data_IF_694286185034
#
_entry.id   IF_694286185034
#
_cell.length_a   1.000
_cell.length_b   1.000
_cell.length_c   1.000
_cell.angle_alpha   90.00
_cell.angle_beta   90.00
_cell.angle_gamma   90.00
#
_symmetry.space_group_name_H-M   'P 1'
#
loop_
_entity.id
_entity.type
_entity.pdbx_description
1 polymer ?
#
# COMPACT_ATOMS: atom_id res chain seq x y z
N UNK A 1 65.55 3.30 41.66
CA UNK A 1 64.86 2.07 41.48
C UNK A 1 64.03 2.18 40.27
N UNK A 2 63.85 1.01 40.06
CA UNK A 2 63.44 -0.14 38.59
C UNK A 2 62.14 0.22 38.18
N UNK A 3 61.71 0.44 37.00
CA UNK A 3 60.62 0.38 36.37
C UNK A 3 59.44 -0.90 36.20
N UNK A 4 58.08 -0.63 36.35
CA UNK A 4 57.23 -1.68 35.77
C UNK A 4 55.46 -1.13 35.91
N UNK A 5 54.91 -0.91 34.75
CA UNK A 5 54.38 -1.91 34.11
C UNK A 5 52.91 -2.69 35.13
N UNK A 6 51.85 -2.54 34.59
CA UNK A 6 51.11 -2.72 33.54
C UNK A 6 49.23 -2.42 33.89
N UNK A 7 48.59 -2.51 33.20
CA UNK A 7 47.01 -2.66 32.84
C UNK A 7 46.18 -3.35 33.60
N UNK A 8 45.17 -2.05 33.89
CA UNK A 8 43.86 -3.33 33.84
C UNK A 8 42.89 -2.54 33.17
N UNK A 9 42.87 -2.60 31.44
CA UNK A 9 41.75 -2.63 30.95
C UNK A 9 40.93 -3.87 31.13
N UNK A 10 39.38 -3.27 31.63
CA UNK A 10 37.73 -3.96 31.65
C UNK A 10 36.87 -2.92 31.18
N UNK A 11 36.58 -2.56 30.13
CA UNK A 11 35.34 -3.67 29.21
C UNK A 11 34.08 -3.64 29.73
N UNK A 12 33.59 -3.05 30.07
CA UNK A 12 31.98 -3.13 29.81
C UNK A 12 31.16 -2.08 29.09
N UNK A 13 31.86 -2.48 27.59
CA UNK A 13 30.50 -1.44 26.04
C UNK A 13 29.50 -2.94 26.63
N UNK A 14 28.26 -2.31 26.94
CA UNK A 14 26.95 -2.86 26.68
C UNK A 14 26.73 -2.68 25.35
N UNK A 15 26.78 -4.14 24.54
CA UNK A 15 25.86 -4.00 23.59
C UNK A 15 24.71 -4.36 23.42
N UNK A 16 24.00 -2.96 23.50
CA UNK A 16 22.94 -2.73 23.43
C UNK A 16 22.40 -3.43 22.02
N UNK A 17 21.99 -5.22 21.88
CA UNK A 17 21.71 -5.36 20.82
C UNK A 17 19.91 -4.74 20.49
N UNK A 18 20.29 -3.80 20.02
CA UNK A 18 18.84 -3.14 18.87
C UNK A 18 18.87 -4.29 18.13
N UNK A 19 17.77 -4.74 18.28
CA UNK A 19 17.00 -5.71 16.85
C UNK A 19 16.36 -4.67 16.67
N UNK A 20 17.09 -4.50 15.25
CA UNK A 20 16.36 -3.67 14.27
C UNK A 20 14.75 -4.76 14.15
N UNK A 21 13.73 -4.90 14.42
CA UNK A 21 12.25 -5.15 14.36
C UNK A 21 12.71 -4.79 12.77
N UNK A 22 12.95 -5.20 11.41
CA UNK A 22 12.43 -4.48 10.04
C UNK A 22 11.63 -3.81 10.29
N UNK A 23 11.74 -2.55 10.37
CA UNK A 23 10.62 -1.88 10.16
C UNK A 23 10.39 -1.32 8.54
N UNK A 24 9.26 -2.38 8.35
CA UNK A 24 8.62 -2.20 7.08
C UNK A 24 8.65 -0.40 7.03
N UNK A 25 8.94 0.19 6.03
CA UNK A 25 8.59 1.41 5.57
C UNK A 25 7.60 1.46 4.83
N UNK A 26 6.50 2.52 5.05
CA UNK A 26 5.65 2.45 4.05
C UNK A 26 5.97 2.10 2.32
N UNK A 27 5.02 1.56 1.96
CA UNK A 27 4.99 1.24 0.30
C UNK A 27 4.07 2.00 -0.46
N UNK A 28 4.40 3.01 -1.57
CA UNK A 28 3.83 3.22 -2.34
C UNK A 28 3.24 2.46 -3.21
N UNK A 29 1.65 2.78 -3.65
CA UNK A 29 0.82 2.29 -4.68
C UNK A 29 0.35 3.53 -5.40
N UNK A 30 0.69 3.10 -6.93
CA UNK A 30 0.22 3.65 -8.14
C UNK A 30 -0.46 3.15 -9.30
N UNK A 31 -1.29 3.13 -9.41
CA UNK A 31 -2.40 2.42 -10.07
C UNK A 31 -3.20 3.22 -11.03
N UNK A 32 -3.04 3.01 -12.71
CA UNK A 32 -3.35 3.72 -14.13
C UNK A 32 -4.49 2.64 -14.25
N UNK A 33 -5.77 3.16 -14.63
CA UNK A 33 -6.90 2.52 -15.66
C UNK A 33 -5.85 2.07 -17.02
N UNK A 34 -6.29 1.03 -17.14
CA UNK A 34 -6.17 0.17 -18.58
C UNK A 34 -7.25 -0.12 -19.71
N UNK A 35 -8.60 0.70 -19.05
CA UNK A 35 -9.91 0.55 -20.22
C UNK A 35 -9.79 2.07 -20.62
N UNK A 36 -9.58 1.83 -21.98
CA UNK A 36 -10.18 3.14 -23.12
C UNK A 36 -11.15 4.18 -22.26
N UNK A 37 -11.09 5.42 -22.17
CA UNK A 37 -12.34 6.08 -21.55
C UNK A 37 -12.15 6.40 -20.03
N UNK A 38 -11.91 5.26 -19.23
CA UNK A 38 -11.68 5.69 -17.83
C UNK A 38 -10.56 6.33 -17.62
N UNK A 39 -11.07 7.45 -16.29
CA UNK A 39 -10.03 8.61 -16.03
C UNK A 39 -9.37 7.95 -14.51
N UNK A 40 -9.83 6.90 -13.83
CA UNK A 40 -9.63 6.61 -12.81
C UNK A 40 -8.31 6.19 -12.59
N UNK A 41 -7.83 7.03 -11.46
CA UNK A 41 -6.50 6.59 -11.04
C UNK A 41 -6.18 6.16 -9.00
N UNK A 42 -5.75 5.58 -9.08
CA UNK A 42 -5.33 4.96 -7.36
C UNK A 42 -4.33 5.10 -7.39
N UNK A 43 -3.73 6.03 -6.18
CA UNK A 43 -2.82 6.53 -5.80
C UNK A 43 -2.61 6.55 -4.17
N UNK A 44 -1.87 6.29 -3.64
CA UNK A 44 -1.37 6.52 -2.16
C UNK A 44 -0.23 5.57 -1.22
N UNK A 45 -0.26 5.45 -0.12
CA UNK A 45 0.37 4.72 0.36
C UNK A 45 0.05 3.73 1.44
N UNK A 46 0.65 2.34 1.61
CA UNK A 46 0.28 1.43 2.31
C UNK A 46 1.13 1.26 3.33
N UNK A 47 0.59 1.29 4.54
CA UNK A 47 1.31 1.38 5.97
C UNK A 47 1.93 -0.09 6.11
N UNK A 48 3.00 -0.08 6.96
CA UNK A 48 3.68 -1.25 7.04
C UNK A 48 3.23 -2.29 8.69
N UNK A 49 2.60 -1.45 9.29
CA UNK A 49 1.65 -1.50 10.46
C UNK A 49 0.10 -1.12 10.61
N UNK A 50 -0.65 -0.84 11.57
CA UNK A 50 -1.84 -0.96 12.04
C UNK A 50 -2.29 0.84 11.72
N UNK A 51 -1.51 1.56 11.14
CA UNK A 51 -1.83 2.62 10.74
C UNK A 51 -2.57 2.65 9.81
N UNK A 52 -3.15 3.84 9.86
CA UNK A 52 -3.99 4.37 8.69
C UNK A 52 -3.46 4.51 7.16
N UNK A 53 -3.95 3.44 6.23
CA UNK A 53 -4.29 3.37 5.01
C UNK A 53 -4.28 4.67 4.48
N UNK A 54 -3.82 5.75 3.47
CA UNK A 54 -3.54 6.62 3.17
C UNK A 54 -3.78 6.37 0.94
N UNK A 55 -5.13 5.58 0.77
CA UNK A 55 -5.54 5.40 -0.49
C UNK A 55 -6.64 6.84 -1.18
N UNK A 56 -6.34 7.46 -2.63
CA UNK A 56 -7.24 8.71 -3.04
C UNK A 56 -7.28 7.98 -4.49
N UNK A 57 -8.68 7.53 -4.39
CA UNK A 57 -9.29 7.19 -6.04
C UNK A 57 -9.33 8.72 -6.56
N UNK A 58 -8.97 9.38 -7.75
CA UNK A 58 -9.25 10.38 -8.52
C UNK A 58 -9.62 9.59 -10.12
N UNK A 59 -10.77 11.02 -10.34
CA UNK A 59 -11.27 10.85 -11.57
C UNK A 59 -11.39 12.09 -12.20
N UNK A 60 -11.43 12.35 -13.35
CA UNK A 60 -11.85 13.84 -13.86
C UNK A 60 -12.70 14.82 -12.90
N UNK A 61 -13.83 14.12 -12.53
CA UNK A 61 -14.84 14.88 -11.68
C UNK A 61 -14.64 14.79 -9.75
N UNK A 62 -14.25 13.89 -9.69
CA UNK A 62 -14.16 13.57 -8.06
C UNK A 62 -13.04 13.10 -7.93
N UNK A 63 -12.82 13.23 -6.72
CA UNK A 63 -11.36 12.42 -5.75
C UNK A 63 -12.23 11.96 -4.56
N UNK A 64 -11.54 10.81 -4.19
CA UNK A 64 -12.58 9.84 -3.02
C UNK A 64 -10.99 9.64 -2.18
N UNK A 65 -11.25 9.34 -0.91
CA UNK A 65 -10.56 8.94 -0.21
C UNK A 65 -10.88 7.85 0.72
N UNK A 66 -9.83 6.32 0.40
CA UNK A 66 -10.65 5.03 0.67
C UNK A 66 -10.47 4.73 2.16
N UNK A 67 -9.68 5.70 2.55
CA UNK A 67 -8.86 5.05 3.97
C UNK A 67 -9.77 6.73 4.91
N UNK A 68 -11.21 6.27 5.53
CA UNK A 68 -11.56 7.17 6.16
C UNK A 68 -11.54 6.90 7.61
N UNK A 69 -11.73 7.50 8.78
CA UNK A 69 -11.91 6.92 10.17
C UNK A 69 -13.21 5.68 10.13
N UNK A 70 -12.93 4.62 10.62
CA UNK A 70 -13.38 3.40 10.65
C UNK A 70 -14.19 2.38 9.44
N UNK A 71 -13.05 2.85 8.35
CA UNK A 71 -13.07 1.33 7.03
C UNK A 71 -11.37 0.54 7.70
N UNK A 72 -11.97 -0.68 7.81
CA UNK A 72 -11.30 -1.73 7.40
C UNK A 72 -10.65 -2.02 6.59
N UNK A 73 -9.06 -2.10 6.91
CA UNK A 73 -7.82 -2.75 5.59
C UNK A 73 -6.95 -3.75 5.56
N UNK A 74 -6.89 -4.59 4.55
CA UNK A 74 -6.46 -5.76 4.40
C UNK A 74 -5.68 -6.13 3.47
N UNK A 75 -4.29 -5.57 3.44
CA UNK A 75 -3.36 -6.09 2.76
C UNK A 75 -2.29 -7.66 2.80
N UNK A 76 -2.72 -8.37 1.72
CA UNK A 76 -2.32 -9.78 1.25
C UNK A 76 -0.89 -9.27 0.20
N UNK A 77 -0.10 -9.59 0.48
CA UNK A 77 1.32 -9.46 -0.54
C UNK A 77 2.46 -10.41 -0.57
N UNK A 78 2.58 -11.11 -1.64
CA UNK A 78 3.43 -12.11 -1.77
C UNK A 78 3.82 -12.13 -3.16
N UNK A 79 4.42 -10.71 -3.44
CA UNK A 79 4.83 -10.04 -4.82
C UNK A 79 5.86 -11.33 -5.87
N UNK A 80 6.74 -12.00 -5.16
CA UNK A 80 7.16 -12.59 -5.59
C UNK A 80 6.53 -14.09 -6.10
N UNK A 81 5.78 -14.21 -5.17
CA UNK A 81 4.33 -15.49 -5.97
C UNK A 81 3.63 -15.22 -7.15
N UNK A 82 3.37 -13.60 -7.10
CA UNK A 82 2.81 -13.12 -7.89
C UNK A 82 0.76 -12.63 -7.31
N UNK A 83 1.34 -12.58 -6.09
CA UNK A 83 -0.02 -12.42 -4.78
C UNK A 83 -0.09 -10.78 -4.27
N UNK A 84 -0.96 -9.83 -4.66
CA UNK A 84 -1.22 -8.93 -4.05
C UNK A 84 -2.49 -8.57 -4.41
N UNK A 85 -3.19 -8.43 -2.96
CA UNK A 85 -4.77 -8.18 -2.57
C UNK A 85 -4.45 -7.00 -1.59
N UNK A 86 -5.96 -5.89 -2.08
CA UNK A 86 -5.34 -5.03 -0.71
C UNK A 86 -7.78 -4.50 -1.10
N UNK A 87 -7.95 -4.96 0.33
CA UNK A 87 -9.67 -5.23 0.61
C UNK A 87 -9.51 -4.01 1.43
N UNK A 88 -10.48 -3.37 1.46
CA UNK A 88 -10.82 -2.20 2.30
C UNK A 88 -12.36 -2.43 2.30
N UNK A 89 -12.79 -2.53 3.60
CA UNK A 89 -14.19 -2.71 3.96
C UNK A 89 -14.58 -1.13 4.94
N UNK A 90 -15.64 -0.49 4.21
CA UNK A 90 -16.03 0.59 4.80
C UNK A 90 -17.77 0.56 5.03
N UNK A 91 -18.38 1.83 5.56
CA UNK A 91 -19.86 1.70 6.00
C UNK A 91 -20.52 1.96 5.22
N UNK A 92 -21.07 0.55 4.03
CA UNK A 92 -21.54 0.58 3.05
C UNK A 92 -21.24 -0.25 1.54
N UNK A 93 -19.45 -0.51 1.54
CA UNK A 93 -18.87 -0.79 0.45
C UNK A 93 -17.67 -1.30 0.81
N UNK A 94 -17.67 -2.37 -0.04
CA UNK A 94 -16.15 -3.59 -0.10
C UNK A 94 -15.50 -3.02 -1.11
N UNK A 95 -14.71 -2.43 -0.93
CA UNK A 95 -13.42 -3.01 -2.22
C UNK A 95 -12.23 -3.63 -2.17
N UNK A 96 -12.57 -4.02 -3.41
CA UNK A 96 -10.47 -5.05 -3.65
C UNK A 96 -9.99 -4.80 -4.83
N UNK A 97 -8.94 -4.68 -4.39
CA UNK A 97 -7.83 -4.12 -5.57
C UNK A 97 -6.93 -5.33 -5.47
N UNK A 98 -7.05 -6.34 -6.19
CA UNK A 98 -6.16 -8.13 -6.71
C UNK A 98 -5.42 -7.68 -7.91
N UNK A 99 -3.95 -8.21 -7.36
CA UNK A 99 -3.20 -8.17 -9.18
C UNK A 99 -3.94 -9.50 -9.96
N UNK A 100 -3.50 -9.71 -11.03
CA UNK A 100 -3.53 -11.00 -12.04
C UNK A 100 -2.30 -11.36 -12.03
N UNK A 101 -1.99 -12.49 -11.57
CA UNK A 101 -0.69 -13.47 -10.95
C UNK A 101 0.17 -13.32 -11.62
N UNK A 102 -0.25 -13.90 -13.17
CA UNK A 102 0.85 -14.06 -14.42
C UNK A 102 1.10 -12.38 -15.01
N UNK A 103 0.97 -11.21 -14.62
CA UNK A 103 1.13 -10.22 -14.93
C UNK A 103 2.08 -9.12 -13.91
N UNK A 104 2.33 -10.02 -12.62
CA UNK A 104 3.24 -9.68 -11.75
C UNK A 104 4.34 -9.86 -11.88
N UNK A 105 5.27 -8.60 -12.02
CA UNK A 105 6.93 -8.34 -12.22
C UNK A 105 7.53 -8.11 -11.05
N UNK A 106 7.99 -8.55 -10.05
CA UNK A 106 8.58 -7.87 -8.55
C UNK A 106 9.99 -8.05 -8.94
N UNK A 107 10.53 -7.13 -8.86
CA UNK A 107 12.45 -6.50 -8.50
C UNK A 107 12.38 -6.60 -7.11
N UNK A 108 13.49 -7.52 -6.77
CA UNK A 108 13.67 -7.01 -5.32
C UNK A 108 15.09 -6.07 -5.47
N UNK A 109 15.03 -5.10 -4.66
CA UNK A 109 15.50 -4.13 -4.05
C UNK A 109 16.64 -4.50 -3.08
N UNK A 110 17.91 -3.61 -2.41
CA UNK A 110 18.55 -4.27 -1.84
C UNK A 110 18.40 -4.01 0.02
N UNK A 111 17.07 -3.09 -0.31
CA UNK A 111 16.47 -2.84 1.58
C UNK A 111 14.54 -2.47 0.55
N UNK A 112 14.29 -3.41 -0.35
CA UNK A 112 12.84 -3.27 -0.84
C UNK A 112 12.17 -4.18 -1.96
N UNK A 113 11.36 -3.53 -2.68
CA UNK A 113 10.56 -3.83 -3.61
C UNK A 113 10.07 -3.08 -4.58
N UNK A 114 10.47 -3.68 -5.82
CA UNK A 114 9.76 -2.62 -7.52
C UNK A 114 8.96 -3.71 -7.73
N UNK A 115 7.44 -3.21 -7.61
CA UNK A 115 6.88 -4.44 -8.45
C UNK A 115 5.84 -3.53 -9.51
N UNK A 116 5.47 -4.46 -10.64
CA UNK A 116 4.79 -3.91 -11.81
C UNK A 116 3.58 -5.23 -11.74
N UNK A 117 1.87 -4.88 -11.95
CA UNK A 117 1.04 -5.56 -12.28
C UNK A 117 -0.08 -5.09 -12.65
N UNK A 118 -0.61 -6.11 -13.49
CA UNK A 118 -2.50 -5.43 -13.57
C UNK A 118 -3.31 -6.19 -12.71
N UNK A 119 -3.41 -5.57 -11.95
CA UNK A 119 -4.71 -5.01 -11.07
C UNK A 119 -6.06 -5.14 -11.46
N UNK A 120 -7.15 -5.88 -11.18
CA UNK A 120 -8.30 -5.51 -11.39
C UNK A 120 -9.11 -4.88 -9.60
N UNK A 121 -9.64 -3.72 -10.49
CA UNK A 121 -10.39 -3.02 -9.10
C UNK A 121 -11.96 -3.72 -9.03
N UNK A 122 -12.52 -4.08 -7.93
CA UNK A 122 -14.13 -4.59 -7.77
C UNK A 122 -14.32 -3.60 -6.82
N UNK A 123 -15.76 -3.48 -7.20
CA UNK A 123 -16.86 -2.67 -6.62
C UNK A 123 -16.43 -1.92 -6.11
N UNK A 124 -15.92 -0.73 -6.50
CA UNK A 124 -15.84 0.78 -5.97
C UNK A 124 -16.90 1.12 -5.97
N UNK A 125 -17.45 1.38 -5.23
CA UNK A 125 -18.91 2.32 -4.58
C UNK A 125 -18.63 4.05 -4.48
N UNK A 126 -18.12 4.96 -5.41
CA UNK A 126 -18.04 6.10 -4.81
C UNK A 126 -19.10 6.70 -4.45
N UNK A 127 -19.12 6.55 -2.79
CA UNK A 127 -20.12 7.19 -1.89
C UNK A 127 -19.46 7.91 -0.98
N UNK A 128 -20.59 9.32 -0.60
CA UNK A 128 -20.74 9.92 0.39
C UNK A 128 -19.45 11.23 0.39
N UNK A 129 -19.27 11.86 -0.70
CA UNK A 129 -19.23 13.10 -0.66
C UNK A 129 -19.33 13.92 -1.59
N UNK A 130 -20.50 13.44 -2.77
CA UNK A 130 -21.19 14.33 -3.74
C UNK A 130 -21.47 15.51 -2.70
N UNK A 131 -21.65 16.60 -3.17
CA UNK A 131 -22.54 17.86 -2.56
C UNK A 131 -24.01 17.36 -2.40
N UNK A 132 -25.05 17.74 -1.48
CA UNK A 132 -25.88 17.86 -1.48
C UNK A 132 -26.73 18.19 -2.61
N UNK A 133 -27.18 17.45 -3.41
CA UNK A 133 -27.67 17.27 -4.32
C UNK A 133 -27.59 16.39 -5.65
N UNK A 134 -26.64 15.84 -5.57
CA UNK A 134 -26.53 15.20 -6.56
C UNK A 134 -27.43 13.52 -6.78
N UNK A 135 -27.90 13.25 -7.71
CA UNK A 135 -28.37 12.04 -7.79
C UNK A 135 -27.67 10.93 -7.88
N UNK A 136 -27.85 9.74 -7.35
CA UNK A 136 -27.47 8.93 -7.18
C UNK A 136 -27.93 7.49 -7.88
N UNK A 137 -27.53 7.09 -9.27
CA UNK A 137 -27.79 6.38 -9.66
C UNK A 137 -27.45 4.52 -8.97
N UNK A 138 -27.94 3.69 -8.92
CA UNK A 138 -27.66 2.30 -8.27
C UNK A 138 -26.36 1.59 -9.68
N UNK A 139 -26.54 2.13 -11.15
CA UNK A 139 -25.73 1.50 -11.84
C UNK A 139 -24.62 2.01 -11.41
N UNK A 140 -23.73 3.06 -10.76
CA UNK A 140 -22.66 4.01 -10.94
C UNK A 140 -21.29 2.68 -10.16
N UNK A 141 -21.63 1.68 -10.18
CA UNK A 141 -20.84 0.69 -9.35
C UNK A 141 -19.31 0.62 -10.75
N UNK A 142 -18.34 1.47 -10.18
CA UNK A 142 -17.11 0.85 -11.41
C UNK A 142 -16.64 -0.12 -11.04
N UNK A 143 -16.95 -1.46 -11.50
CA UNK A 143 -16.59 -2.80 -11.42
C UNK A 143 -15.46 -3.70 -12.14
N UNK A 144 -14.52 -4.32 -12.22
CA UNK A 144 -13.86 -4.88 -13.40
C UNK A 144 -13.08 -3.87 -13.66
N UNK A 145 -12.63 -2.65 -12.86
CA UNK A 145 -11.64 -1.80 -13.80
C UNK A 145 -10.02 -2.97 -13.79
N UNK A 146 -9.19 -2.79 -15.09
CA UNK A 146 -8.13 -3.34 -14.98
C UNK A 146 -7.46 -1.99 -14.88
N UNK A 147 -6.35 -2.57 -13.86
CA UNK A 147 -5.49 -1.19 -13.80
C UNK A 147 -3.93 -1.41 -13.87
N UNK A 148 -2.91 -0.82 -14.63
CA UNK A 148 -1.79 -1.07 -14.27
C UNK A 148 -1.32 -0.20 -13.04
N UNK A 149 -0.94 -1.17 -12.07
CA UNK A 149 -0.29 -0.81 -10.80
C UNK A 149 1.21 -0.93 -10.87
N UNK A 150 2.29 0.05 -9.60
CA UNK A 150 3.31 0.18 -9.96
C UNK A 150 3.61 0.02 -8.64
N UNK A 151 4.18 -0.59 -7.88
CA UNK A 151 4.33 -0.74 -6.17
C UNK A 151 5.64 -0.57 -5.86
N UNK A 152 6.32 0.00 -4.93
CA UNK A 152 7.32 0.50 -4.27
C UNK A 152 7.45 0.42 -2.73
N UNK A 153 8.53 -0.73 -2.33
CA UNK A 153 8.83 -0.33 -0.74
C UNK A 153 9.95 0.16 -0.76
N UNK A 154 10.70 0.60 -0.08
CA UNK A 154 12.19 1.21 0.28
C UNK A 154 11.73 1.34 1.83
N UNK A 155 13.88 0.34 2.60
CA UNK A 155 13.80 1.10 4.38
C UNK A 155 14.48 2.14 3.83
#
# INVERSE_FOLDING_TARGET
MRFGSLLAFSLLAYACHGQALAGSAPASLTCTPLTKGSSMQLDGTIPASEETLSLVVSSREHRYTLSDAGSETTVIESLAEGVFALNIRSRGFDTTLYAIPATVKATPLPYGTDARFVAKLTALRPSRHAAAGASYLYDDYVRDIKMSCHYRYEI
#
